data_IF_460779974702
#
_entry.id   IF_460779974702
#
_cell.length_a   1.000
_cell.length_b   1.000
_cell.length_c   1.000
_cell.angle_alpha   90.00
_cell.angle_beta   90.00
_cell.angle_gamma   90.00
#
_symmetry.space_group_name_H-M   'P 1'
#
loop_
_entity.id
_entity.type
_entity.pdbx_description
1 polymer ?
#
# COMPACT_ATOMS: atom_id res chain seq x y z
N UNK A 1 8.89 21.34 -0.48
CA UNK A 1 7.98 20.68 -1.37
C UNK A 1 7.97 19.32 -0.92
N UNK A 2 6.26 18.57 -0.56
CA UNK A 2 6.24 17.63 -0.42
C UNK A 2 5.44 16.32 -1.71
N UNK A 3 6.47 15.40 -2.55
CA UNK A 3 5.83 14.64 -3.32
C UNK A 3 5.81 13.55 -2.96
N UNK A 4 4.21 12.85 -3.57
CA UNK A 4 4.10 11.19 -3.37
C UNK A 4 3.92 10.80 -4.85
N UNK A 5 5.01 10.56 -5.17
CA UNK A 5 4.87 9.65 -6.62
C UNK A 5 5.68 8.58 -6.71
N UNK A 6 5.66 7.58 -8.12
CA UNK A 6 6.50 6.31 -8.42
C UNK A 6 7.89 6.71 -7.96
N UNK A 7 9.13 6.17 -7.58
CA UNK A 7 10.35 6.81 -7.85
C UNK A 7 10.71 7.31 -9.00
N UNK A 8 10.89 6.52 -9.93
CA UNK A 8 10.87 7.08 -11.70
C UNK A 8 10.32 8.56 -11.67
N UNK A 9 8.71 8.58 -11.49
CA UNK A 9 8.30 10.23 -12.08
C UNK A 9 9.06 11.14 -10.75
N UNK A 10 9.43 11.03 -9.55
CA UNK A 10 10.35 12.07 -8.95
C UNK A 10 11.29 11.73 -9.21
N UNK A 11 11.97 10.90 -9.95
CA UNK A 11 13.89 11.19 -10.34
C UNK A 11 13.51 12.01 -11.52
N UNK A 12 12.80 11.69 -12.66
CA UNK A 12 12.62 12.62 -13.66
C UNK A 12 12.25 13.80 -13.30
N UNK A 13 11.50 14.50 -12.46
CA UNK A 13 11.15 15.70 -11.38
C UNK A 13 12.61 16.43 -11.47
N UNK A 14 13.27 15.66 -10.19
CA UNK A 14 14.19 16.21 -10.07
C UNK A 14 15.38 16.42 -11.02
N UNK A 15 15.21 15.96 -11.84
CA UNK A 15 16.58 15.59 -13.26
C UNK A 15 15.93 16.86 -13.68
N UNK A 16 14.88 17.46 -14.26
CA UNK A 16 14.52 18.51 -14.72
C UNK A 16 14.59 20.15 -13.48
N UNK A 17 13.88 19.21 -12.80
CA UNK A 17 14.18 21.13 -11.68
C UNK A 17 16.14 21.06 -11.69
N UNK A 18 16.71 20.52 -11.64
CA UNK A 18 18.06 20.33 -11.78
C UNK A 18 18.65 21.49 -13.13
N UNK A 19 17.97 21.41 -14.02
CA UNK A 19 18.54 21.58 -15.34
C UNK A 19 17.89 22.74 -15.52
N UNK A 20 16.47 23.43 -14.88
CA UNK A 20 15.80 24.40 -14.84
C UNK A 20 17.04 25.68 -13.80
N UNK A 21 16.33 26.90 -14.61
CA UNK A 21 17.12 27.99 -14.22
C UNK A 21 16.31 28.52 -12.76
N UNK A 22 16.97 27.95 -11.61
CA UNK A 22 16.21 28.03 -10.60
C UNK A 22 17.58 28.33 -9.21
N UNK A 23 16.80 28.99 -8.39
CA UNK A 23 17.78 29.06 -7.26
C UNK A 23 17.30 27.70 -6.44
N UNK A 24 18.71 27.00 -6.82
CA UNK A 24 18.37 25.08 -6.24
C UNK A 24 18.71 25.37 -4.70
N UNK A 25 19.62 25.74 -4.21
CA UNK A 25 19.84 26.03 -2.62
C UNK A 25 18.64 26.66 -1.59
N UNK A 26 17.43 27.34 -2.58
CA UNK A 26 16.45 27.84 -2.00
C UNK A 26 15.38 26.77 -1.40
N UNK A 27 15.26 24.96 -2.33
CA UNK A 27 14.56 24.41 -2.31
C UNK A 27 14.91 23.02 -1.52
N UNK A 28 13.67 22.51 -0.72
CA UNK A 28 13.62 21.13 0.13
C UNK A 28 12.38 20.52 -0.94
N UNK A 29 12.72 19.49 -1.54
CA UNK A 29 11.91 18.28 -1.64
C UNK A 29 11.99 17.12 -0.33
N UNK A 30 10.89 16.87 -0.09
CA UNK A 30 9.90 15.72 0.75
C UNK A 30 9.29 14.81 0.04
N UNK A 31 10.71 13.69 -0.22
CA UNK A 31 9.47 12.49 -1.19
C UNK A 31 9.05 11.51 -0.43
N UNK A 32 7.90 11.33 -0.45
CA UNK A 32 6.85 10.08 0.82
C UNK A 32 6.98 9.33 -0.56
N UNK A 33 7.92 8.08 -0.05
CA UNK A 33 8.32 6.70 -0.21
C UNK A 33 7.82 6.25 0.98
N UNK A 34 6.52 5.80 1.27
CA UNK A 34 5.73 5.01 2.52
C UNK A 34 6.47 3.65 2.74
N UNK A 35 6.89 2.71 1.68
CA UNK A 35 6.91 1.71 1.44
C UNK A 35 8.71 1.29 1.63
N UNK A 36 9.44 2.47 1.16
CA UNK A 36 10.66 2.47 1.36
C UNK A 36 10.61 1.41 -0.34
N UNK A 37 10.35 1.81 -1.24
CA UNK A 37 10.39 0.86 -2.79
C UNK A 37 11.63 1.86 -3.71
N UNK A 38 12.08 3.34 -3.33
CA UNK A 38 13.11 3.60 -4.03
C UNK A 38 14.73 3.25 -3.03
N UNK A 39 14.20 2.58 -2.17
CA UNK A 39 15.51 2.14 -1.22
C UNK A 39 16.02 0.59 -1.46
N UNK A 40 15.21 0.14 -2.15
CA UNK A 40 15.38 -1.56 -2.21
C UNK A 40 16.88 -2.08 -2.63
N UNK A 41 17.38 -1.03 -3.72
CA UNK A 41 18.20 -1.41 -4.93
C UNK A 41 19.70 -0.73 -4.61
N UNK A 42 19.69 -0.02 -3.63
CA UNK A 42 20.66 0.43 -3.49
C UNK A 42 19.99 2.43 -3.75
N UNK A 43 20.97 3.10 -4.30
CA UNK A 43 21.01 4.37 -4.67
C UNK A 43 19.72 4.79 -5.11
N UNK A 44 18.40 5.23 -4.67
CA UNK A 44 17.29 5.79 -5.11
C UNK A 44 16.94 7.05 -6.48
N UNK A 45 18.08 7.72 -6.93
CA UNK A 45 18.88 7.96 -7.91
C UNK A 45 19.33 7.38 -8.98
N UNK A 46 19.93 6.34 -8.71
CA UNK A 46 20.86 5.60 -9.90
C UNK A 46 19.73 4.70 -10.79
N UNK A 47 20.11 4.81 -12.14
CA UNK A 47 19.69 3.74 -13.30
C UNK A 47 20.23 3.41 -14.28
N UNK A 48 21.55 3.74 -13.97
CA UNK A 48 22.32 3.47 -15.05
C UNK A 48 22.25 4.04 -16.60
N UNK A 49 21.86 5.08 -16.26
CA UNK A 49 21.54 6.03 -17.62
C UNK A 49 22.56 7.04 -17.71
N UNK A 50 22.29 8.07 -18.74
CA UNK A 50 23.21 9.43 -19.18
C UNK A 50 22.38 10.20 -18.14
N UNK A 51 21.44 10.13 -17.17
CA UNK A 51 21.26 11.44 -16.36
C UNK A 51 21.37 11.09 -15.19
N UNK A 52 21.62 10.03 -14.72
CA UNK A 52 22.41 9.61 -13.14
C UNK A 52 23.37 10.87 -12.71
N UNK A 53 24.12 11.45 -13.42
CA UNK A 53 25.04 12.18 -12.69
C UNK A 53 24.13 13.22 -12.42
N UNK A 54 23.10 14.47 -13.08
CA UNK A 54 22.25 14.99 -12.74
C UNK A 54 21.71 14.53 -11.78
N UNK A 55 20.98 13.45 -12.19
CA UNK A 55 20.19 12.99 -10.76
C UNK A 55 20.65 12.89 -9.58
N UNK A 56 21.70 12.26 -9.38
CA UNK A 56 22.66 12.24 -7.88
C UNK A 56 22.82 13.46 -7.36
N UNK A 57 23.16 14.55 -8.17
CA UNK A 57 23.19 15.97 -7.74
C UNK A 57 22.06 16.23 -7.62
N UNK A 58 20.89 16.15 -8.21
CA UNK A 58 19.84 16.95 -8.08
C UNK A 58 19.09 16.20 -6.67
N UNK A 59 19.38 15.25 -6.20
CA UNK A 59 18.59 14.40 -4.94
C UNK A 59 19.54 15.04 -3.74
N UNK A 60 20.75 15.94 -3.93
CA UNK A 60 21.22 16.41 -2.51
C UNK A 60 20.50 17.63 -1.85
N UNK A 61 19.28 17.48 -2.83
CA UNK A 61 17.85 18.79 -2.23
C UNK A 61 16.47 17.63 -1.59
N UNK A 62 16.81 16.88 -1.80
CA UNK A 62 15.60 15.35 -1.51
C UNK A 62 15.77 15.01 -0.01
N UNK A 63 14.65 15.01 0.91
CA UNK A 63 14.62 14.24 2.28
C UNK A 63 13.48 13.16 1.57
N UNK A 64 14.31 11.96 1.95
CA UNK A 64 13.06 10.67 1.49
C UNK A 64 12.30 10.34 2.68
N UNK A 65 11.04 10.43 3.13
CA UNK A 65 10.61 10.24 4.11
C UNK A 65 9.46 8.52 3.97
N UNK A 66 10.21 7.86 4.72
CA UNK A 66 9.64 6.16 4.75
C UNK A 66 8.52 6.20 5.99
N UNK A 67 8.25 4.55 5.53
CA UNK A 67 7.67 4.18 6.87
C UNK A 67 8.17 3.12 7.68
N UNK A 68 8.43 3.68 8.73
CA UNK A 68 9.59 2.35 9.67
C UNK A 68 8.31 1.73 10.10
N UNK A 69 8.38 0.26 9.68
CA UNK A 69 7.62 -0.57 10.38
C UNK A 69 8.09 -0.79 12.14
N UNK A 70 7.07 -0.83 13.44
CA UNK A 70 7.36 -1.07 14.30
C UNK A 70 8.03 -2.71 14.36
N UNK A 71 9.69 -2.72 14.86
CA UNK A 71 9.88 -4.20 15.18
C UNK A 71 10.10 -4.61 16.36
N UNK A 72 8.80 -4.48 17.19
CA UNK A 72 8.31 -4.94 18.47
C UNK A 72 7.47 -6.44 18.56
N UNK A 73 7.17 -7.20 18.76
CA UNK A 73 6.62 -8.51 18.81
C UNK A 73 5.34 -8.44 18.95
N UNK A 74 4.95 -7.47 19.85
CA UNK A 74 3.91 -6.81 20.22
C UNK A 74 2.80 -6.55 19.18
N UNK A 75 3.69 -5.87 17.82
CA UNK A 75 2.95 -4.73 17.03
C UNK A 75 2.71 -6.17 15.62
N UNK A 76 4.18 -6.96 15.59
CA UNK A 76 4.21 -8.45 14.71
C UNK A 76 2.74 -8.86 14.77
N UNK A 77 2.53 -9.44 16.16
CA UNK A 77 1.25 -10.24 16.79
C UNK A 77 -0.17 -9.55 16.31
N UNK A 78 0.35 -8.15 16.41
CA UNK A 78 -1.18 -7.20 16.22
C UNK A 78 -1.71 -7.26 14.75
N UNK A 79 -0.38 -7.27 13.57
CA UNK A 79 -0.77 -7.31 12.38
C UNK A 79 -1.12 -8.94 12.31
N UNK A 80 -0.55 -9.58 12.48
CA UNK A 80 -0.81 -11.15 11.96
C UNK A 80 -2.64 -11.31 12.63
N UNK A 81 -3.02 -10.87 13.82
CA UNK A 81 -4.38 -10.88 14.26
C UNK A 81 -5.22 -10.33 13.20
N UNK A 82 -4.58 -8.94 13.01
CA UNK A 82 -5.46 -8.15 11.60
C UNK A 82 -5.29 -8.69 10.40
N UNK A 83 -4.59 -9.66 9.85
CA UNK A 83 -4.56 -10.20 8.19
C UNK A 83 -5.05 -11.72 8.64
N UNK A 84 -5.52 -12.38 9.86
CA UNK A 84 -6.15 -13.57 10.11
C UNK A 84 -7.80 -12.73 9.71
N UNK A 85 -8.11 -12.06 10.84
CA UNK A 85 -9.44 -11.23 10.22
C UNK A 85 -9.81 -11.26 8.97
N UNK A 86 -9.00 -10.33 8.68
CA UNK A 86 -9.43 -10.35 6.97
C UNK A 86 -9.58 -10.73 5.99
N UNK A 87 -8.18 -12.12 6.27
CA UNK A 87 -8.55 -13.56 5.87
C UNK A 87 -9.93 -14.57 5.90
N UNK A 88 -9.85 -14.63 6.81
CA UNK A 88 -11.10 -15.12 7.42
C UNK A 88 -12.78 -14.46 6.82
N UNK A 89 -12.87 -12.75 7.35
CA UNK A 89 -13.78 -12.40 6.39
C UNK A 89 -13.67 -12.75 4.65
N UNK A 90 -13.18 -12.78 4.15
CA UNK A 90 -12.52 -12.99 2.80
C UNK A 90 -13.29 -14.36 2.34
N UNK A 91 -13.14 -15.46 3.22
CA UNK A 91 -13.11 -16.69 3.61
C UNK A 91 -14.49 -16.57 3.87
N UNK A 92 -15.35 -15.97 4.54
CA UNK A 92 -17.25 -15.90 4.92
C UNK A 92 -17.90 -15.30 3.82
N UNK A 93 -16.77 -14.13 2.88
CA UNK A 93 -17.33 -13.68 1.75
C UNK A 93 -17.75 -14.28 0.40
N UNK A 94 -16.44 -15.57 0.49
CA UNK A 94 -16.17 -16.26 -0.56
C UNK A 94 -17.39 -17.36 -0.52
N UNK A 95 -17.68 -17.86 1.15
CA UNK A 95 -18.89 -18.92 1.38
C UNK A 95 -20.10 -18.65 0.57
N UNK A 96 -20.36 -17.12 1.14
CA UNK A 96 -21.47 -16.57 1.11
C UNK A 96 -21.96 -16.02 -0.34
N UNK A 97 -21.18 -16.26 -1.24
CA UNK A 97 -20.84 -15.95 -2.47
C UNK A 97 -21.10 -17.05 -3.31
N UNK A 98 -20.41 -18.49 -2.79
CA UNK A 98 -20.81 -19.70 -3.59
C UNK A 98 -22.53 -19.64 -3.69
N UNK A 99 -23.19 -19.55 -2.46
CA UNK A 99 -24.11 -20.01 -1.77
C UNK A 99 -25.36 -19.21 -2.48
N UNK A 100 -25.09 -18.15 -2.84
CA UNK A 100 -25.98 -17.21 -3.67
C UNK A 100 -25.60 -17.48 -5.39
N UNK A 101 -24.66 -18.16 -5.86
CA UNK A 101 -24.22 -18.60 -7.15
C UNK A 101 -25.10 -19.70 -7.57
N UNK A 102 -25.53 -20.61 -6.57
CA UNK A 102 -26.19 -22.00 -6.56
C UNK A 102 -27.46 -21.66 -6.80
N UNK A 103 -28.09 -20.35 -6.15
CA UNK A 103 -29.04 -20.08 -6.63
C UNK A 103 -29.58 -18.99 -7.64
N UNK A 104 -28.57 -18.55 -8.73
CA UNK A 104 -28.80 -17.82 -9.56
C UNK A 104 -27.80 -18.01 -10.61
N UNK A 105 -28.71 -18.11 -11.87
CA UNK A 105 -28.10 -18.46 -13.50
C UNK A 105 -27.02 -17.24 -13.84
N UNK A 106 -26.61 -16.48 -13.05
CA UNK A 106 -25.46 -15.47 -13.60
C UNK A 106 -25.17 -14.62 -12.48
N UNK A 107 -24.50 -13.56 -12.42
CA UNK A 107 -23.49 -12.87 -11.50
C UNK A 107 -24.39 -12.23 -9.99
N UNK A 108 -24.73 -12.88 -9.26
CA UNK A 108 -25.67 -12.22 -8.02
C UNK A 108 -25.56 -10.81 -7.62
N UNK A 109 -26.48 -10.18 -7.26
CA UNK A 109 -26.26 -8.94 -6.45
C UNK A 109 -25.64 -8.88 -5.10
N UNK A 110 -24.71 -7.82 -5.32
CA UNK A 110 -24.04 -7.89 -4.22
C UNK A 110 -24.79 -8.21 -2.29
N UNK A 111 -25.96 -7.11 -2.56
CA UNK A 111 -26.51 -6.81 -1.61
C UNK A 111 -27.01 -7.98 -0.92
N UNK A 112 -27.60 -9.06 -2.09
CA UNK A 112 -27.79 -10.24 -1.67
C UNK A 112 -26.67 -11.09 -0.88
N UNK A 113 -25.30 -11.13 -1.01
CA UNK A 113 -24.42 -11.67 -1.15
C UNK A 113 -23.98 -11.19 1.07
N UNK A 114 -24.22 -10.00 0.50
CA UNK A 114 -24.11 -9.28 2.07
C UNK A 114 -25.08 -9.70 2.76
N UNK A 115 -26.26 -9.86 2.96
CA UNK A 115 -27.44 -10.45 3.38
C UNK A 115 -26.98 -11.74 4.29
N UNK A 116 -26.50 -12.63 2.94
CA UNK A 116 -25.98 -13.81 3.34
C UNK A 116 -24.79 -14.25 4.61
N UNK A 117 -23.81 -12.65 4.37
CA UNK A 117 -23.10 -12.81 5.62
C UNK A 117 -23.50 -12.14 6.99
N UNK A 118 -24.51 -11.98 6.90
CA UNK A 118 -25.19 -11.11 8.45
C UNK A 118 -25.88 -12.32 9.26
N UNK A 119 -25.76 -11.72 10.58
CA UNK A 119 -26.41 -12.86 11.59
C UNK A 119 -25.33 -14.26 11.76
N UNK A 120 -24.42 -14.18 11.51
CA UNK A 120 -23.67 -15.49 10.25
C UNK A 120 -22.37 -15.57 11.60
N UNK A 121 -21.80 -16.94 12.18
CA UNK A 121 -20.49 -16.78 12.99
C UNK A 121 -19.76 -17.34 12.00
N UNK A 122 -18.69 -17.08 11.28
CA UNK A 122 -17.44 -18.11 10.58
C UNK A 122 -16.34 -18.50 11.46
N UNK A 123 -16.23 -19.50 11.60
CA UNK A 123 -14.78 -20.36 12.63
C UNK A 123 -13.63 -20.52 10.95
N UNK A 124 -12.74 -19.23 11.25
CA UNK A 124 -11.56 -19.18 10.92
C UNK A 124 -10.48 -20.17 11.63
N UNK A 125 -9.25 -20.31 10.60
CA UNK A 125 -8.39 -21.01 10.81
C UNK A 125 -7.58 -21.11 12.35
N UNK A 126 -7.43 -19.48 12.81
CA UNK A 126 -6.61 -19.31 13.67
C UNK A 126 -7.80 -18.49 14.81
N UNK A 127 -8.60 -19.37 15.34
CA UNK A 127 -9.48 -18.71 16.49
C UNK A 127 -10.61 -17.62 16.56
N UNK A 128 -10.45 -16.90 15.34
CA UNK A 128 -10.93 -15.77 15.31
C UNK A 128 -12.93 -16.00 14.95
N UNK A 129 -13.66 -15.61 15.29
CA UNK A 129 -14.81 -15.50 14.86
C UNK A 129 -15.28 -14.63 14.20
N UNK A 130 -15.45 -14.81 13.08
CA UNK A 130 -15.98 -13.17 11.95
C UNK A 130 -18.12 -13.26 12.14
N UNK A 131 -18.12 -12.35 13.06
CA UNK A 131 -19.76 -12.13 13.14
C UNK A 131 -20.19 -10.88 12.59
N UNK A 132 -20.92 -11.33 11.59
CA UNK A 132 -21.56 -9.34 10.65
C UNK A 132 -22.55 -9.45 11.09
N UNK A 133 -22.73 -7.76 11.97
CA UNK A 133 -24.11 -7.75 12.67
C UNK A 133 -24.34 -6.70 10.94
N UNK A 134 -26.20 -6.66 11.55
CA UNK A 134 -26.80 -5.19 10.71
C UNK A 134 -27.26 -4.13 11.61
N UNK A 135 -26.30 -3.18 11.14
CA UNK A 135 -26.41 -1.91 11.87
C UNK A 135 -28.22 -1.39 11.74
#
# INVERSE_FOLDING_TARGET
MFVCCLPDIFRKLMVEFRRADLPHEQYVFFFIDVFAGSLKHGEPWARGDKDDAVARDAFQNVKILTYREPQNPEYREFMNIIAGGFYDGLMLYTHALNETMSLSAGRPAGKVVTQRMWNRTFHGQRFFSVSVTKS
#
